data_IF_905649061541
#
_entry.id   IF_905649061541
#
_cell.length_a   1.000
_cell.length_b   1.000
_cell.length_c   1.000
_cell.angle_alpha   90.00
_cell.angle_beta   90.00
_cell.angle_gamma   90.00
#
_symmetry.space_group_name_H-M   'P 1'
#
loop_
_entity.id
_entity.type
_entity.pdbx_description
1 polymer ?
#
# COMPACT_ATOMS: atom_id res chain seq x y z
N UNK A 1 10.64 -46.93 -19.83
CA UNK A 1 10.16 -45.62 -20.21
C UNK A 1 8.55 -45.34 -18.84
N UNK A 2 9.09 -44.55 -17.98
CA UNK A 2 7.61 -44.54 -17.15
C UNK A 2 6.96 -43.27 -17.91
N UNK A 3 5.73 -43.38 -18.11
CA UNK A 3 5.24 -42.41 -18.90
C UNK A 3 4.48 -41.47 -17.26
N UNK A 4 4.67 -40.30 -17.47
CA UNK A 4 4.27 -39.64 -16.62
C UNK A 4 3.37 -39.05 -17.15
N UNK A 5 1.72 -39.28 -16.83
CA UNK A 5 0.83 -38.68 -17.13
C UNK A 5 0.33 -37.44 -17.04
N UNK A 6 -0.95 -36.86 -18.32
CA UNK A 6 -0.88 -36.06 -18.08
C UNK A 6 -1.47 -35.30 -17.10
N UNK A 7 -1.98 -35.28 -16.40
CA UNK A 7 -2.19 -35.37 -14.82
C UNK A 7 -1.23 -34.81 -14.19
N UNK A 8 -0.27 -35.61 -14.29
CA UNK A 8 0.45 -35.11 -13.62
C UNK A 8 1.59 -33.74 -13.84
N UNK A 9 1.59 -33.83 -14.89
CA UNK A 9 1.82 -32.44 -16.07
C UNK A 9 1.07 -31.32 -15.46
N UNK A 10 -0.52 -31.57 -15.26
CA UNK A 10 -0.92 -30.67 -14.90
C UNK A 10 -0.89 -30.03 -13.49
N UNK A 11 -1.15 -30.79 -12.48
CA UNK A 11 -0.86 -31.00 -11.20
C UNK A 11 0.66 -30.46 -10.78
N UNK A 12 1.92 -30.85 -11.64
CA UNK A 12 3.12 -30.13 -11.78
C UNK A 12 3.20 -28.54 -12.05
N UNK A 13 2.82 -28.26 -13.14
CA UNK A 13 2.78 -27.15 -13.75
C UNK A 13 1.49 -26.12 -12.82
N UNK A 14 0.66 -26.76 -12.21
CA UNK A 14 -0.12 -25.46 -11.61
C UNK A 14 0.56 -25.71 -9.95
N UNK A 15 1.13 -26.62 -9.29
CA UNK A 15 1.93 -26.20 -8.37
C UNK A 15 3.47 -25.47 -8.25
N UNK A 16 3.57 -25.47 -9.91
CA UNK A 16 4.32 -24.27 -9.88
C UNK A 16 4.45 -23.07 -10.47
N UNK A 17 3.25 -23.21 -10.79
CA UNK A 17 2.63 -21.49 -11.59
C UNK A 17 2.15 -20.67 -9.85
N UNK A 18 1.14 -21.50 -8.94
CA UNK A 18 1.18 -21.30 -7.51
C UNK A 18 2.17 -21.00 -6.86
N UNK A 19 3.52 -21.67 -6.82
CA UNK A 19 4.75 -21.33 -6.60
C UNK A 19 5.67 -19.90 -6.66
N UNK A 20 4.96 -19.69 -7.74
CA UNK A 20 6.07 -18.50 -8.29
C UNK A 20 4.82 -17.05 -8.31
N UNK A 21 3.65 -17.25 -7.70
CA UNK A 21 2.82 -16.25 -7.09
C UNK A 21 3.36 -16.03 -6.31
N UNK A 22 4.16 -16.56 -4.88
CA UNK A 22 3.77 -16.33 -3.78
C UNK A 22 5.82 -16.80 -3.95
N UNK A 23 6.39 -16.07 -3.92
CA UNK A 23 8.09 -16.02 -4.13
C UNK A 23 8.31 -15.25 -3.25
N UNK A 24 8.41 -15.96 -1.47
CA UNK A 24 8.48 -15.09 -0.19
C UNK A 24 10.10 -15.14 -0.28
N UNK A 25 10.87 -14.36 -0.77
CA UNK A 25 11.96 -14.56 -0.52
C UNK A 25 12.58 -13.16 1.28
N UNK A 26 12.58 -14.40 1.83
CA UNK A 26 12.83 -13.74 3.39
C UNK A 26 14.49 -13.93 3.50
N UNK A 27 14.92 -12.26 2.90
CA UNK A 27 16.13 -11.98 3.16
C UNK A 27 16.16 -11.73 4.40
N UNK A 28 16.14 -12.68 5.52
CA UNK A 28 16.63 -12.37 7.27
C UNK A 28 15.71 -11.09 7.82
N UNK A 29 15.17 -10.36 7.16
CA UNK A 29 14.15 -9.26 8.27
C UNK A 29 13.38 -9.14 7.53
N UNK A 30 13.57 -8.72 5.90
CA UNK A 30 12.45 -8.17 4.48
C UNK A 30 11.41 -9.83 4.06
N UNK A 31 10.10 -8.96 3.84
CA UNK A 31 9.38 -9.75 3.07
C UNK A 31 9.24 -8.96 1.86
N UNK A 32 8.41 -9.37 0.72
CA UNK A 32 8.61 -9.68 -0.96
C UNK A 32 7.35 -10.33 -1.12
N UNK A 33 6.21 -9.72 -1.88
CA UNK A 33 5.08 -10.31 -2.00
C UNK A 33 5.15 -10.20 -3.27
N UNK A 34 4.99 -10.55 -4.54
CA UNK A 34 4.79 -10.28 -6.14
C UNK A 34 3.91 -11.13 -6.91
N UNK A 35 2.09 -10.37 -6.78
CA UNK A 35 1.38 -11.33 -7.85
C UNK A 35 1.58 -11.16 -9.25
N UNK A 36 1.04 -11.82 -9.99
CA UNK A 36 0.58 -11.35 -11.47
C UNK A 36 -0.56 -10.83 -11.03
N UNK A 37 -1.90 -10.92 -12.05
CA UNK A 37 -3.02 -10.41 -11.96
C UNK A 37 -3.53 -11.36 -10.56
N UNK A 38 -3.89 -10.51 -9.24
CA UNK A 38 -4.39 -11.27 -8.01
C UNK A 38 -4.24 -10.27 -7.02
N UNK A 39 -4.24 -10.77 -5.87
CA UNK A 39 -3.68 -10.07 -4.80
C UNK A 39 -2.58 -10.32 -4.33
N UNK A 40 -1.74 -9.77 -3.78
CA UNK A 40 -0.56 -9.70 -3.34
C UNK A 40 -0.57 -9.45 -1.94
N UNK A 41 0.18 -10.25 -0.67
CA UNK A 41 0.29 -10.09 0.51
C UNK A 41 1.52 -10.33 0.97
N UNK A 42 2.13 -9.09 1.56
CA UNK A 42 3.40 -9.03 2.38
C UNK A 42 3.65 -8.92 4.11
N UNK A 43 4.13 -9.87 4.94
CA UNK A 43 4.06 -9.42 6.11
C UNK A 43 5.35 -9.90 6.56
N UNK A 44 6.13 -8.64 7.33
CA UNK A 44 7.71 -9.06 7.54
C UNK A 44 7.39 -9.24 9.54
N UNK A 45 8.82 -9.87 10.01
CA UNK A 45 8.88 -9.85 11.15
C UNK A 45 9.48 -8.07 11.39
N UNK A 46 10.42 -7.54 12.71
CA UNK A 46 10.98 -6.57 12.53
C UNK A 46 11.80 -6.67 11.23
N UNK A 47 11.55 -5.61 10.21
CA UNK A 47 12.23 -5.20 8.74
C UNK A 47 10.77 -4.86 7.70
N UNK A 48 11.17 -4.70 6.71
CA UNK A 48 10.63 -4.06 6.31
C UNK A 48 9.44 -5.18 5.08
N UNK A 49 8.77 -4.95 5.07
CA UNK A 49 7.47 -5.78 3.88
C UNK A 49 7.21 -4.83 2.80
N UNK A 50 6.87 -5.59 1.46
CA UNK A 50 7.02 -5.04 0.17
C UNK A 50 5.52 -5.76 -0.64
N UNK A 51 4.88 -5.41 -0.88
CA UNK A 51 3.79 -6.18 -2.12
C UNK A 51 3.47 -5.43 -2.72
N UNK A 52 3.41 -6.19 -4.29
CA UNK A 52 2.93 -5.94 -5.30
C UNK A 52 2.08 -6.84 -6.46
N UNK A 53 1.37 -6.17 -6.66
CA UNK A 53 0.31 -6.42 -7.60
C UNK A 53 -0.18 -5.50 -8.94
N UNK A 54 0.19 -5.89 -10.10
CA UNK A 54 -0.17 -5.47 -11.69
C UNK A 54 -1.62 -4.96 -11.48
N UNK A 55 -2.55 -5.95 -10.98
CA UNK A 55 -4.12 -5.40 -10.67
C UNK A 55 -4.49 -7.03 -9.91
N UNK A 56 -5.13 -5.78 -8.87
CA UNK A 56 -5.87 -6.47 -7.71
C UNK A 56 -5.42 -5.64 -6.70
N UNK A 57 -5.40 -6.51 -5.20
CA UNK A 57 -4.74 -5.82 -4.07
C UNK A 57 -3.68 -5.62 -3.86
N UNK A 58 -2.94 -5.12 -3.25
CA UNK A 58 -1.47 -5.42 -2.47
C UNK A 58 -1.75 -4.49 -0.98
N UNK A 59 -1.37 -5.78 -0.21
CA UNK A 59 -1.17 -5.98 0.90
C UNK A 59 0.17 -5.81 1.75
N UNK A 60 0.88 -4.57 2.62
CA UNK A 60 1.95 -5.15 3.30
C UNK A 60 1.50 -4.84 4.13
N UNK A 61 2.44 -5.75 5.36
CA UNK A 61 2.19 -4.98 7.03
C UNK A 61 4.16 -5.34 7.22
N UNK A 62 4.34 -3.89 8.26
CA UNK A 62 5.52 -4.42 8.96
C UNK A 62 5.29 -4.37 10.67
N UNK A 63 5.15 -4.97 11.61
CA UNK A 63 5.47 -4.34 12.85
C UNK A 63 6.33 -3.22 13.50
N UNK A 64 7.53 -3.30 12.39
CA UNK A 64 8.76 -2.69 12.91
C UNK A 64 9.66 -2.58 11.75
N UNK A 65 9.28 -1.23 11.08
CA UNK A 65 10.52 -1.28 9.47
C UNK A 65 9.05 -0.61 8.90
N UNK A 66 10.00 -0.80 7.13
CA UNK A 66 8.89 0.02 6.43
C UNK A 66 7.91 -0.85 5.82
N UNK A 67 6.60 -0.33 5.45
CA UNK A 67 5.30 -1.29 4.84
C UNK A 67 5.54 -0.39 3.51
N UNK A 68 5.68 -1.30 2.51
CA UNK A 68 5.52 -0.55 0.94
C UNK A 68 4.53 -1.67 -0.05
N UNK A 69 3.00 -0.62 -0.29
CA UNK A 69 2.61 -1.58 -1.32
C UNK A 69 2.01 -0.68 -2.25
N UNK A 70 1.95 -1.63 -3.33
CA UNK A 70 1.77 -0.97 -4.79
C UNK A 70 0.65 -1.46 -5.86
N UNK A 71 -0.10 -1.00 -5.79
CA UNK A 71 -1.38 -1.92 -7.30
C UNK A 71 -1.12 -0.82 -8.46
N UNK A 72 -1.68 -0.66 -9.18
CA UNK A 72 -1.16 -0.24 -10.32
C UNK A 72 -2.70 -0.07 -10.91
N UNK A 73 -3.38 -1.20 -10.66
CA UNK A 73 -5.06 -1.08 -10.96
C UNK A 73 -5.94 -2.02 -9.61
N UNK A 74 -6.28 -1.36 -8.50
CA UNK A 74 -6.88 -2.34 -7.76
C UNK A 74 -6.62 -1.33 -5.88
N UNK A 75 -6.57 -1.77 -5.12
CA UNK A 75 -6.28 -1.31 -3.86
C UNK A 75 -4.51 -1.76 -3.19
N UNK A 76 -4.08 -0.74 -2.68
CA UNK A 76 -3.21 -0.47 -2.18
C UNK A 76 -3.10 -0.44 -0.49
N UNK A 77 -2.78 -1.55 0.47
CA UNK A 77 -2.72 -0.71 1.72
C UNK A 77 -0.95 -1.46 2.37
N UNK A 78 -0.86 -0.44 2.83
CA UNK A 78 0.29 -0.02 3.64
C UNK A 78 0.43 -0.12 5.46
N UNK A 79 0.42 -1.09 6.34
CA UNK A 79 0.70 -0.64 7.43
C UNK A 79 2.10 -0.69 8.35
N UNK A 80 2.35 0.25 9.16
CA UNK A 80 3.67 0.03 9.78
C UNK A 80 3.36 0.90 11.11
N UNK A 81 3.28 -0.16 12.48
CA UNK A 81 3.29 0.27 14.30
C UNK A 81 4.25 1.16 14.07
N UNK A 82 5.69 1.10 13.62
CA UNK A 82 6.88 1.17 14.38
C UNK A 82 7.81 1.70 12.76
N UNK A 83 7.75 2.89 12.34
CA UNK A 83 8.19 2.99 10.71
C UNK A 83 7.75 3.44 9.63
N UNK A 84 7.72 3.46 8.38
CA UNK A 84 6.82 4.13 7.55
C UNK A 84 5.87 3.30 6.73
N UNK A 85 4.84 3.67 6.22
CA UNK A 85 3.83 3.17 5.35
C UNK A 85 3.55 4.33 3.86
N UNK A 86 4.01 3.14 3.20
CA UNK A 86 3.67 3.78 1.71
C UNK A 86 2.58 3.21 0.80
N UNK A 87 1.84 3.79 0.25
CA UNK A 87 0.96 3.22 -0.41
C UNK A 87 0.77 4.37 -1.68
N UNK A 88 0.75 2.95 -3.15
CA UNK A 88 0.59 3.51 -4.18
C UNK A 88 -0.43 2.42 -5.06
N UNK A 89 -1.63 3.76 -5.66
CA UNK A 89 -2.43 2.75 -6.29
C UNK A 89 -2.98 3.98 -7.70
N UNK A 90 -2.18 3.75 -8.67
CA UNK A 90 -2.69 4.92 -10.02
C UNK A 90 -4.16 4.38 -10.43
N UNK A 91 -4.95 3.78 -10.19
CA UNK A 91 -6.26 3.47 -10.82
C UNK A 91 -6.84 2.80 -9.23
N UNK A 92 -7.02 3.18 -8.68
CA UNK A 92 -7.45 2.30 -7.13
C UNK A 92 -7.13 3.14 -5.96
N UNK A 93 -7.80 2.57 -4.72
CA UNK A 93 -7.47 3.35 -3.30
C UNK A 93 -6.21 2.99 -3.01
N UNK A 94 -5.45 4.51 -2.58
CA UNK A 94 -4.27 3.92 -1.53
C UNK A 94 -4.28 4.15 0.01
N UNK A 95 -4.66 3.17 0.77
CA UNK A 95 -4.29 3.40 2.21
C UNK A 95 -2.83 3.64 2.85
N UNK A 96 -2.25 4.20 3.90
CA UNK A 96 -1.44 3.92 4.49
C UNK A 96 -1.69 4.53 6.19
N UNK A 97 -1.04 3.60 7.13
CA UNK A 97 -1.47 4.22 8.23
C UNK A 97 0.16 3.74 8.95
N UNK A 98 0.68 4.83 9.83
CA UNK A 98 1.78 4.35 10.43
C UNK A 98 1.93 4.96 12.10
N UNK A 99 1.45 4.53 12.89
CA UNK A 99 1.48 4.96 14.85
C UNK A 99 3.45 4.06 15.02
N UNK A 100 4.09 4.54 15.54
CA UNK A 100 4.76 6.06 15.00
C UNK A 100 5.60 5.64 14.26
N UNK A 101 5.21 6.94 12.92
CA UNK A 101 6.10 7.06 11.51
C UNK A 101 4.97 7.94 10.41
N UNK A 102 5.52 7.66 9.04
CA UNK A 102 5.01 8.70 8.47
C UNK A 102 4.46 7.67 7.45
N UNK A 103 2.62 7.77 7.17
CA UNK A 103 1.97 7.83 6.20
C UNK A 103 2.14 8.29 5.28
N UNK A 104 2.28 8.16 3.77
CA UNK A 104 2.24 8.45 2.52
C UNK A 104 1.30 7.34 1.67
N UNK A 105 -0.03 7.96 1.16
CA UNK A 105 -0.69 7.60 0.46
C UNK A 105 -0.57 8.33 -1.21
N UNK A 106 -0.75 7.61 -2.11
CA UNK A 106 -0.84 8.30 -3.56
C UNK A 106 -2.01 7.16 -4.63
N UNK A 107 -2.96 8.12 -5.30
CA UNK A 107 -3.94 7.55 -6.17
C UNK A 107 -4.08 8.80 -7.05
N UNK A 108 -3.40 8.91 -8.16
CA UNK A 108 -4.39 9.01 -9.18
C UNK A 108 -5.73 9.67 -9.82
N UNK A 109 -5.92 8.52 -10.20
CA UNK A 109 -7.49 8.15 -9.91
C UNK A 109 -8.65 7.57 -9.22
N UNK A 110 -8.02 7.61 -8.05
CA UNK A 110 -8.62 7.34 -7.04
C UNK A 110 -8.96 7.99 -5.32
N UNK A 111 -8.81 7.72 -4.26
CA UNK A 111 -9.05 8.07 -3.06
C UNK A 111 -7.72 7.51 -2.13
N UNK A 112 -7.08 8.52 -1.80
CA UNK A 112 -5.91 8.64 -0.87
C UNK A 112 -5.67 8.75 0.55
N UNK A 113 -5.84 7.79 1.55
CA UNK A 113 -5.90 8.37 2.83
C UNK A 113 -4.60 8.00 3.33
N UNK A 114 -4.02 8.68 4.34
CA UNK A 114 -2.95 8.86 5.09
C UNK A 114 -3.25 8.63 6.78
N UNK A 115 -2.65 8.08 7.77
CA UNK A 115 -2.92 8.38 8.91
C UNK A 115 -1.72 8.15 9.66
N UNK A 116 -1.31 8.81 10.60
CA UNK A 116 0.02 8.58 11.44
C UNK A 116 -0.08 9.43 12.68
N UNK A 117 -0.46 8.75 13.32
CA UNK A 117 -1.25 8.95 15.15
C UNK A 117 0.49 9.77 15.47
N UNK A 118 1.32 10.11 15.35
CA UNK A 118 3.33 10.57 16.34
C UNK A 118 4.04 11.07 14.56
N UNK A 119 3.31 10.88 13.67
CA UNK A 119 4.65 11.52 12.21
C UNK A 119 3.88 12.15 11.19
N UNK A 120 4.14 12.14 10.33
CA UNK A 120 3.65 12.83 8.92
C UNK A 120 2.59 11.98 8.36
N UNK A 121 1.34 12.62 8.03
CA UNK A 121 0.58 11.96 7.22
C UNK A 121 0.46 13.11 5.70
N UNK A 122 0.78 12.05 4.39
CA UNK A 122 0.65 13.12 3.30
C UNK A 122 0.39 11.83 2.46
N UNK A 123 -1.42 12.85 1.71
CA UNK A 123 -2.60 11.64 0.96
C UNK A 123 -2.19 12.98 -0.54
N UNK A 124 -2.23 12.37 -1.51
CA UNK A 124 -2.08 12.84 -2.78
C UNK A 124 -3.10 11.93 -3.48
N UNK A 125 -4.29 12.75 -4.30
CA UNK A 125 -5.05 12.38 -5.10
C UNK A 125 -5.66 13.36 -6.35
N UNK A 126 -4.58 13.81 -7.15
CA UNK A 126 -4.90 14.30 -8.55
C UNK A 126 -6.71 14.39 -9.07
N UNK A 127 -6.97 13.06 -9.05
CA UNK A 127 -8.89 13.19 -9.84
C UNK A 127 -9.34 12.60 -8.99
N UNK A 128 -9.21 12.22 -7.17
CA UNK A 128 -9.66 11.49 -6.64
C UNK A 128 -10.10 12.29 -5.28
N UNK A 129 -10.14 11.64 -3.86
CA UNK A 129 -9.60 12.42 -2.29
C UNK A 129 -8.81 12.06 -1.69
N UNK A 130 -8.34 13.12 -1.23
CA UNK A 130 -7.00 12.78 -0.20
C UNK A 130 -7.17 13.68 0.78
N UNK A 131 -7.41 12.38 1.66
CA UNK A 131 -7.72 12.32 3.32
C UNK A 131 -5.92 12.18 3.90
N UNK A 132 -5.82 13.22 4.82
CA UNK A 132 -4.92 13.09 5.77
C UNK A 132 -4.67 13.57 7.63
N UNK A 133 -4.22 12.43 8.13
CA UNK A 133 -4.63 12.68 9.56
C UNK A 133 -3.17 12.40 10.41
N UNK A 134 -3.05 13.27 11.24
CA UNK A 134 -2.01 13.54 11.99
C UNK A 134 -1.80 14.02 13.20
N UNK A 135 -2.39 13.58 14.35
CA UNK A 135 -2.70 14.49 15.74
C UNK A 135 -1.93 14.21 16.56
N UNK A 136 -0.58 14.30 16.24
CA UNK A 136 0.15 15.30 16.56
C UNK A 136 1.25 15.70 15.57
N UNK A 137 1.79 14.89 14.73
CA UNK A 137 2.37 15.88 13.56
C UNK A 137 1.98 16.51 12.05
N UNK A 138 2.57 16.26 11.10
CA UNK A 138 1.48 17.30 10.00
C UNK A 138 0.91 16.45 9.34
N UNK A 139 -0.07 17.34 8.86
CA UNK A 139 -1.05 16.76 7.74
C UNK A 139 -1.22 17.47 6.18
N UNK A 140 -0.94 16.84 5.03
CA UNK A 140 -1.18 17.27 4.14
C UNK A 140 -1.73 16.54 3.18
N UNK A 141 -2.83 17.56 2.73
CA UNK A 141 -3.51 16.24 1.12
C UNK A 141 -3.59 17.41 0.28
N UNK A 142 -3.50 16.45 -1.04
CA UNK A 142 -3.72 17.34 -2.26
C UNK A 142 -4.26 16.70 -2.85
N UNK A 143 -5.72 17.28 -3.60
CA UNK A 143 -6.34 16.97 -4.49
C UNK A 143 -6.91 18.04 -5.87
N UNK A 144 -6.03 17.76 -6.82
CA UNK A 144 -6.79 19.36 -7.82
C UNK A 144 -7.99 19.00 -8.26
N UNK A 145 -8.29 17.69 -8.54
CA UNK A 145 -9.97 17.26 -9.32
C UNK A 145 -11.36 16.78 -8.24
N UNK A 146 -10.48 16.73 -6.62
CA UNK A 146 -11.80 16.12 -5.81
C UNK A 146 -11.72 16.73 -4.36
N UNK A 147 -11.67 16.25 -3.12
CA UNK A 147 -11.79 16.73 -2.54
C UNK A 147 -10.04 16.10 -1.74
N UNK A 148 -9.80 17.59 -1.32
CA UNK A 148 -8.53 17.48 -0.07
C UNK A 148 -8.98 17.79 1.63
N UNK A 149 -8.69 17.16 2.67
CA UNK A 149 -9.15 17.03 3.85
C UNK A 149 -7.57 16.82 4.47
N UNK A 150 -7.33 18.29 5.59
CA UNK A 150 -6.21 17.77 6.36
C UNK A 150 -6.49 17.41 7.78
N UNK A 151 -6.30 16.73 9.01
CA UNK A 151 -6.54 17.00 10.28
C UNK A 151 -5.20 16.54 11.24
N UNK A 152 -4.57 18.00 11.46
CA UNK A 152 -4.01 17.91 12.83
C UNK A 152 -4.11 19.03 14.00
N UNK A 153 -4.47 18.17 14.90
CA UNK A 153 -4.95 18.84 16.47
C UNK A 153 -3.76 19.55 16.90
N UNK A 154 -2.25 19.11 16.88
CA UNK A 154 -1.16 19.57 17.24
C UNK A 154 -0.17 19.71 16.45
N UNK A 155 -0.41 19.67 14.65
CA UNK A 155 0.68 20.08 14.12
C UNK A 155 0.13 20.43 13.32
N UNK A 156 0.67 20.81 11.87
CA UNK A 156 0.18 21.96 10.64
C UNK A 156 -0.39 20.64 9.72
N UNK A 157 -2.42 21.26 9.60
CA UNK A 157 -3.09 20.65 8.63
C UNK A 157 -2.82 21.63 7.04
N UNK A 158 -2.86 21.21 6.23
CA UNK A 158 -2.93 21.66 4.93
C UNK A 158 -3.24 20.97 3.96
N UNK A 159 -4.36 21.33 3.39
CA UNK A 159 -5.01 21.12 2.33
C UNK A 159 -5.26 21.95 0.95
N UNK A 160 -4.71 20.90 -0.11
CA UNK A 160 -4.98 21.93 -1.63
C UNK A 160 -6.10 21.21 -2.42
N UNK A 161 -7.06 21.99 -2.99
CA UNK A 161 -8.22 21.23 -3.92
C UNK A 161 -9.00 22.80 -4.35
N UNK A 162 -7.92 22.99 -5.88
CA UNK A 162 -8.44 24.11 -6.59
C UNK A 162 -9.96 23.86 -6.66
N UNK A 163 -10.26 22.77 -7.23
CA UNK A 163 -11.61 22.74 -8.05
C UNK A 163 -12.66 21.71 -6.99
N UNK A 164 -12.47 20.91 -6.19
CA UNK A 164 -13.42 20.29 -4.98
C UNK A 164 -14.02 21.15 -3.95
N UNK A 165 -15.71 20.96 -3.95
CA UNK A 165 -16.58 21.14 -3.42
C UNK A 165 -15.79 21.83 -1.88
N UNK A 166 -15.92 22.84 -0.72
CA UNK A 166 -15.99 22.36 0.12
C UNK A 166 -17.05 22.05 1.23
#
# INVERSE_FOLDING_TARGET
MTFVSKERLCNLVQTYEHHLTSIHVTLSYNALSTSPPGNALSTSPPGNALSTSPSGNALSTSPSGNALSTSPSGNALSTSPSGNALSTSPSGNALSTSPPGNALSTSPSGNALSTSPSGNALSTSPSGNALSTSPPGNALSTSPSGNALSTSPFGNALSTSPSGNA
#
